data_IF_858058033454
#
_entry.id   IF_858058033454
#
_cell.length_a   1.000
_cell.length_b   1.000
_cell.length_c   1.000
_cell.angle_alpha   90.00
_cell.angle_beta   90.00
_cell.angle_gamma   90.00
#
_symmetry.space_group_name_H-M   'P 1'
#
loop_
_entity.id
_entity.type
_entity.pdbx_description
1 polymer ?
#
# COMPACT_ATOMS: atom_id res chain seq x y z
N UNK A 1 8.69 -44.50 51.27
CA UNK A 1 7.88 -43.96 50.75
C UNK A 1 7.92 -42.49 51.12
N UNK A 2 8.41 -41.65 50.69
CA UNK A 2 9.58 -40.25 51.36
C UNK A 2 9.08 -38.78 50.01
N UNK A 3 8.35 -39.52 48.77
CA UNK A 3 8.21 -38.60 47.60
C UNK A 3 7.18 -37.67 47.50
N UNK A 4 6.20 -37.83 48.56
CA UNK A 4 5.10 -36.81 48.08
C UNK A 4 5.70 -35.42 48.19
N UNK A 5 6.34 -35.03 49.66
CA UNK A 5 6.50 -33.85 49.77
C UNK A 5 7.32 -32.61 48.96
N UNK A 6 7.98 -33.89 48.31
CA UNK A 6 9.24 -33.25 47.23
C UNK A 6 8.91 -33.21 45.97
N UNK A 7 7.92 -34.44 45.54
CA UNK A 7 6.69 -33.98 44.76
C UNK A 7 6.49 -32.83 44.09
N UNK A 8 5.52 -32.24 45.35
CA UNK A 8 4.65 -30.86 45.17
C UNK A 8 5.99 -29.86 45.17
N UNK A 9 6.68 -29.63 45.68
CA UNK A 9 7.75 -28.39 45.60
C UNK A 9 8.29 -28.49 44.48
N UNK A 10 8.61 -29.59 43.54
CA UNK A 10 8.52 -29.85 42.36
C UNK A 10 7.79 -29.25 41.13
N UNK A 11 6.80 -29.46 41.65
CA UNK A 11 5.69 -29.23 40.21
C UNK A 11 5.44 -27.60 40.26
N UNK A 12 5.61 -27.21 41.96
CA UNK A 12 5.38 -25.46 42.28
C UNK A 12 6.56 -25.02 41.60
N UNK A 13 8.17 -25.33 41.82
CA UNK A 13 8.74 -25.02 40.91
C UNK A 13 8.68 -24.43 39.54
N UNK A 14 8.01 -25.90 38.54
CA UNK A 14 7.86 -26.10 37.64
C UNK A 14 6.87 -25.17 36.71
N UNK A 15 5.62 -24.57 37.91
CA UNK A 15 4.66 -24.01 37.74
C UNK A 15 4.82 -22.76 37.20
N UNK A 16 5.88 -22.03 38.39
CA UNK A 16 6.69 -20.77 38.56
C UNK A 16 7.28 -20.76 37.23
N UNK A 17 8.33 -21.72 36.76
CA UNK A 17 9.37 -21.62 35.46
C UNK A 17 8.49 -21.15 34.41
N UNK A 18 7.00 -21.84 33.85
CA UNK A 18 6.42 -21.75 33.04
C UNK A 18 5.81 -20.38 33.24
N UNK A 19 5.05 -20.01 34.14
CA UNK A 19 4.72 -18.92 34.12
C UNK A 19 5.09 -17.25 33.69
N UNK A 20 6.73 -17.41 34.36
CA UNK A 20 7.85 -16.52 34.17
C UNK A 20 8.20 -16.79 32.39
N UNK A 21 7.90 -17.52 31.90
CA UNK A 21 8.46 -17.76 30.36
C UNK A 21 6.84 -17.65 29.69
N UNK A 22 6.24 -17.76 29.89
CA UNK A 22 4.07 -17.24 29.05
C UNK A 22 4.71 -15.36 29.31
N UNK A 23 5.34 -15.28 30.63
CA UNK A 23 4.82 -13.36 30.78
C UNK A 23 5.75 -13.04 30.12
N UNK A 24 7.06 -13.60 30.19
CA UNK A 24 7.69 -13.01 28.75
C UNK A 24 7.54 -12.97 27.53
N UNK A 25 7.31 -14.36 26.99
CA UNK A 25 6.44 -14.24 25.51
C UNK A 25 5.16 -13.30 25.33
N UNK A 26 4.49 -13.24 26.54
CA UNK A 26 3.50 -12.62 26.05
C UNK A 26 3.45 -11.12 25.79
N UNK A 27 4.11 -10.42 26.94
CA UNK A 27 5.02 -9.05 26.69
C UNK A 27 5.64 -8.86 25.33
N UNK A 28 6.20 -9.86 24.51
CA UNK A 28 7.16 -9.78 23.40
C UNK A 28 5.76 -10.06 22.20
N UNK A 29 5.02 -10.63 22.26
CA UNK A 29 3.79 -10.79 21.49
C UNK A 29 2.70 -9.40 21.47
N UNK A 30 2.58 -8.72 22.90
CA UNK A 30 1.82 -7.62 22.71
C UNK A 30 2.30 -6.38 22.21
N UNK A 31 4.06 -6.43 22.13
CA UNK A 31 4.54 -5.51 21.50
C UNK A 31 4.40 -5.65 20.31
N UNK A 32 4.16 -6.39 19.55
CA UNK A 32 4.79 -7.26 18.12
C UNK A 32 2.89 -6.95 17.61
N UNK A 33 2.11 -7.05 18.56
CA UNK A 33 0.75 -6.16 18.66
C UNK A 33 0.34 -4.62 18.62
N UNK A 34 1.08 -4.23 19.23
CA UNK A 34 1.34 -3.02 19.09
C UNK A 34 1.77 -2.09 18.42
N UNK A 35 2.96 -2.37 17.99
CA UNK A 35 4.00 -2.22 16.79
C UNK A 35 3.24 -2.13 15.16
N UNK A 36 2.66 -3.10 15.07
CA UNK A 36 1.79 -3.53 13.91
C UNK A 36 0.46 -2.31 13.90
N UNK A 37 0.11 -1.84 14.67
CA UNK A 37 -1.41 -1.15 14.92
C UNK A 37 -0.98 0.48 14.93
N UNK A 38 0.21 0.84 14.96
CA UNK A 38 1.40 1.85 15.40
C UNK A 38 1.73 2.45 13.90
N UNK A 39 2.15 1.20 13.35
CA UNK A 39 2.55 1.59 12.05
C UNK A 39 1.32 2.21 11.15
N UNK A 40 0.45 1.57 11.18
CA UNK A 40 -0.78 1.61 10.69
C UNK A 40 -1.69 3.12 10.71
N UNK A 41 -1.11 3.92 11.77
CA UNK A 41 -1.74 5.48 11.56
C UNK A 41 -0.20 6.37 11.26
N UNK A 42 0.57 6.07 11.18
CA UNK A 42 1.91 6.91 10.79
C UNK A 42 2.16 6.92 9.54
N UNK A 43 1.39 7.45 8.45
CA UNK A 43 2.13 7.44 7.02
C UNK A 43 3.93 6.58 7.24
N UNK A 44 3.92 5.70 6.30
CA UNK A 44 5.39 4.94 5.98
C UNK A 44 5.82 5.59 5.19
N UNK A 45 7.14 6.58 5.67
CA UNK A 45 8.01 6.98 4.87
C UNK A 45 8.52 5.54 4.40
N UNK A 46 8.49 5.51 2.94
CA UNK A 46 9.29 4.71 2.09
C UNK A 46 10.33 4.26 2.70
N UNK A 47 10.43 2.83 2.55
CA UNK A 47 11.64 1.79 2.95
C UNK A 47 11.49 1.33 4.32
N UNK A 48 10.58 1.67 5.47
CA UNK A 48 10.37 0.17 6.75
C UNK A 48 9.73 -0.31 6.23
N UNK A 49 9.45 -1.35 5.14
CA UNK A 49 8.86 -2.33 4.96
C UNK A 49 9.40 -3.13 6.40
N UNK A 50 8.96 -3.40 7.88
CA UNK A 50 8.29 -4.22 8.72
C UNK A 50 7.36 -4.54 8.24
N UNK A 51 8.01 -5.63 6.89
CA UNK A 51 7.29 -6.93 6.87
C UNK A 51 6.63 -7.72 8.23
N UNK A 52 5.35 -7.29 8.61
CA UNK A 52 4.55 -8.21 9.65
C UNK A 52 5.10 -9.66 9.37
N UNK A 53 6.17 -10.15 9.53
CA UNK A 53 6.43 -11.66 9.53
C UNK A 53 5.61 -12.28 9.88
N UNK A 54 4.66 -12.44 9.47
CA UNK A 54 3.61 -13.35 9.82
C UNK A 54 3.40 -15.07 10.01
N UNK A 55 5.02 -15.24 9.25
CA UNK A 55 5.51 -16.37 9.81
C UNK A 55 5.88 -16.39 11.62
N UNK A 56 6.51 -15.27 11.88
CA UNK A 56 6.74 -15.67 13.31
C UNK A 56 6.37 -15.04 14.26
N UNK A 57 4.80 -14.17 14.30
CA UNK A 57 3.97 -13.90 14.24
C UNK A 57 3.01 -15.77 14.79
N UNK A 58 2.68 -16.47 14.14
CA UNK A 58 1.94 -17.42 14.24
C UNK A 58 2.96 -18.50 15.09
N UNK A 59 4.60 -18.38 14.75
CA UNK A 59 5.22 -19.36 15.46
C UNK A 59 5.35 -19.21 16.84
N UNK A 60 5.02 -17.68 17.36
CA UNK A 60 5.27 -17.42 18.64
C UNK A 60 3.62 -17.20 19.33
N UNK A 61 2.81 -18.08 18.53
CA UNK A 61 1.19 -17.96 19.29
C UNK A 61 1.13 -19.42 19.44
N UNK A 62 2.05 -20.46 18.39
CA UNK A 62 1.59 -21.75 18.48
C UNK A 62 2.93 -22.24 20.13
N UNK A 63 3.91 -21.47 20.00
CA UNK A 63 4.53 -21.18 21.38
C UNK A 63 4.03 -21.04 22.74
N UNK A 64 3.20 -19.85 22.58
CA UNK A 64 2.39 -19.82 24.21
C UNK A 64 1.12 -20.23 23.88
N UNK A 65 0.45 -21.16 22.87
CA UNK A 65 -0.40 -21.99 23.61
C UNK A 65 0.34 -23.06 23.77
N UNK A 66 1.03 -23.91 23.54
CA UNK A 66 2.26 -25.10 23.90
C UNK A 66 2.79 -24.79 25.31
N UNK A 67 3.16 -23.76 25.58
CA UNK A 67 3.57 -23.55 27.16
C UNK A 67 2.04 -22.87 27.80
N UNK A 68 1.27 -22.80 27.54
CA UNK A 68 -0.58 -23.05 28.27
C UNK A 68 -0.68 -24.48 28.47
N UNK A 69 -0.86 -25.10 27.70
CA UNK A 69 -0.88 -26.71 27.76
C UNK A 69 0.10 -27.09 29.11
N UNK A 70 1.12 -26.78 28.42
CA UNK A 70 2.40 -27.63 29.67
C UNK A 70 1.49 -27.19 31.30
N UNK A 71 1.21 -26.05 31.48
CA UNK A 71 1.33 -25.21 32.41
C UNK A 71 -0.05 -25.92 33.49
N UNK A 72 -1.40 -25.73 32.16
CA UNK A 72 -2.61 -26.49 32.23
C UNK A 72 -2.45 -27.82 32.71
N UNK A 73 -1.36 -28.96 32.58
CA UNK A 73 -0.79 -30.19 32.80
C UNK A 73 -0.40 -29.97 34.15
N UNK A 74 0.63 -29.19 34.17
CA UNK A 74 0.90 -28.95 35.60
C UNK A 74 0.13 -28.62 36.60
N UNK A 75 -0.63 -27.52 36.50
CA UNK A 75 -1.86 -27.65 37.31
C UNK A 75 -2.57 -28.43 37.53
N UNK A 76 -3.19 -29.34 36.63
CA UNK A 76 -4.33 -30.54 37.16
C UNK A 76 -2.84 -31.41 37.79
N UNK A 77 -2.01 -31.89 37.61
CA UNK A 77 -1.08 -32.65 38.32
C UNK A 77 -1.11 -32.02 39.58
N UNK A 78 -1.01 -30.86 39.91
CA UNK A 78 -1.08 -30.24 41.24
C UNK A 78 -2.21 -31.14 42.14
N UNK A 79 -3.58 -30.84 40.90
CA UNK A 79 -5.07 -30.68 41.71
C UNK A 79 -5.04 -32.29 42.25
N UNK A 80 -4.44 -33.02 41.30
CA UNK A 80 -4.49 -34.85 41.15
C UNK A 80 -3.70 -35.09 42.15
N UNK A 81 -2.34 -34.46 42.80
CA UNK A 81 -1.70 -34.85 44.45
C UNK A 81 -2.24 -34.14 45.32
N UNK A 82 -3.13 -33.24 45.35
CA UNK A 82 -4.26 -32.61 46.61
C UNK A 82 -5.44 -34.13 46.50
N UNK A 83 -6.01 -34.43 45.57
CA UNK A 83 -6.89 -35.24 46.07
C UNK A 83 -6.09 -37.00 46.10
N UNK A 84 -5.13 -37.36 45.83
CA UNK A 84 -4.33 -38.73 46.14
C UNK A 84 -4.00 -38.14 47.93
N UNK A 85 -3.78 -37.44 48.59
CA UNK A 85 -3.31 -37.22 50.16
C UNK A 85 -3.85 -38.17 51.04
N UNK A 86 -2.88 -38.62 51.29
CA UNK A 86 -3.58 -39.73 52.60
C UNK A 86 -4.51 -38.90 53.26
N UNK A 87 -6.04 -39.73 54.23
CA UNK A 87 -6.55 -39.16 54.74
C UNK A 87 -6.53 -38.91 56.38
N UNK A 88 -5.11 -39.38 56.43
CA UNK A 88 -4.01 -39.38 57.97
C UNK A 88 -3.37 -37.46 57.91
N UNK A 89 -3.46 -36.81 56.67
CA UNK A 89 -2.43 -35.47 56.51
C UNK A 89 -3.57 -34.47 56.42
N UNK A 90 -3.59 -33.87 57.76
CA UNK A 90 -4.64 -32.27 57.31
C UNK A 90 -4.58 -31.91 56.37
N UNK A 91 -5.49 -31.43 55.68
CA UNK A 91 -5.68 -30.64 54.65
C UNK A 91 -5.02 -29.72 55.13
N UNK A 92 -4.15 -29.29 53.95
CA UNK A 92 -3.24 -28.19 54.28
C UNK A 92 -3.85 -27.07 52.94
N UNK A 93 -4.60 -26.23 53.98
CA UNK A 93 -5.28 -24.79 53.69
C UNK A 93 -4.19 -23.81 52.66
N UNK A 94 -3.22 -23.79 52.44
CA UNK A 94 -1.59 -23.28 52.00
C UNK A 94 -1.82 -23.89 50.72
N UNK A 95 -1.87 -24.79 50.42
CA UNK A 95 -1.64 -26.53 49.24
C UNK A 95 -2.70 -25.88 48.31
N UNK A 96 -3.67 -25.62 48.78
CA UNK A 96 -5.15 -25.53 48.44
C UNK A 96 -5.40 -24.21 47.79
N UNK A 97 -5.06 -23.12 48.59
CA UNK A 97 -4.76 -22.04 47.84
C UNK A 97 -3.38 -21.72 47.13
N UNK A 98 -2.59 -22.19 47.00
CA UNK A 98 -1.51 -22.26 45.95
C UNK A 98 -1.54 -22.65 44.80
N UNK A 99 -2.72 -24.07 44.73
CA UNK A 99 -3.35 -24.40 43.53
C UNK A 99 -4.38 -23.32 42.78
N UNK A 100 -5.41 -22.92 43.76
CA UNK A 100 -6.11 -22.21 43.25
C UNK A 100 -5.94 -20.62 42.65
N UNK A 101 -4.27 -20.06 43.08
CA UNK A 101 -3.57 -19.20 42.74
C UNK A 101 -3.44 -19.29 41.01
N UNK A 102 -2.91 -20.78 41.12
CA UNK A 102 -2.16 -21.17 39.96
C UNK A 102 -3.51 -21.16 38.65
N UNK A 103 -4.82 -21.72 39.32
CA UNK A 103 -5.81 -21.55 38.13
C UNK A 103 -6.09 -20.16 37.74
N UNK A 104 -5.93 -19.45 38.78
CA UNK A 104 -6.50 -18.00 38.58
C UNK A 104 -5.57 -17.29 37.53
N UNK A 105 -4.25 -17.54 37.51
CA UNK A 105 -3.12 -16.95 36.76
C UNK A 105 -3.27 -18.12 35.72
N UNK A 106 -3.42 -19.20 35.50
CA UNK A 106 -3.32 -19.56 34.15
C UNK A 106 -4.87 -18.51 33.68
N UNK A 107 -6.02 -18.66 33.97
CA UNK A 107 -7.42 -18.40 33.68
C UNK A 107 -7.09 -16.57 32.83
N UNK A 108 -6.15 -16.21 33.55
CA UNK A 108 -5.84 -14.29 32.92
C UNK A 108 -4.65 -14.68 31.75
N UNK A 109 -3.77 -15.29 32.00
CA UNK A 109 -2.98 -15.93 30.82
C UNK A 109 -4.05 -16.11 29.29
N UNK A 110 -4.72 -16.86 29.67
CA UNK A 110 -5.56 -17.50 28.47
C UNK A 110 -6.26 -15.94 28.00
N UNK A 111 -6.91 -15.77 28.91
CA UNK A 111 -7.70 -14.54 28.65
C UNK A 111 -6.84 -13.03 27.57
N UNK A 112 -5.52 -12.57 28.65
CA UNK A 112 -4.47 -12.41 27.99
C UNK A 112 -4.31 -12.04 26.80
N UNK A 113 -4.03 -13.77 26.57
CA UNK A 113 -3.65 -14.49 24.68
C UNK A 113 -4.45 -14.24 24.18
N UNK A 114 -5.96 -14.68 24.13
CA UNK A 114 -6.93 -14.41 23.44
C UNK A 114 -7.18 -13.07 22.80
N UNK A 115 -7.14 -12.41 23.87
CA UNK A 115 -7.30 -10.42 23.50
C UNK A 115 -6.48 -10.35 22.75
N UNK A 116 -4.81 -10.38 23.05
CA UNK A 116 -3.75 -9.67 22.14
C UNK A 116 -3.63 -10.35 20.75
N UNK A 117 -4.25 -11.55 20.67
CA UNK A 117 -4.42 -12.35 19.45
C UNK A 117 -5.45 -11.68 18.82
N UNK A 118 -6.67 -11.86 19.46
CA UNK A 118 -7.91 -10.82 18.36
C UNK A 118 -7.35 -9.57 18.07
N UNK A 119 -6.89 -8.97 18.81
CA UNK A 119 -6.00 -7.20 18.69
C UNK A 119 -4.95 -7.27 17.60
N UNK A 120 -4.08 -8.27 17.17
CA UNK A 120 -3.34 -8.47 16.00
C UNK A 120 -3.97 -9.04 14.92
N UNK A 121 -5.01 -10.21 14.99
CA UNK A 121 -5.68 -10.34 13.89
C UNK A 121 -6.59 -8.83 13.55
N UNK A 122 -6.99 -8.27 13.92
CA UNK A 122 -8.01 -6.87 13.86
C UNK A 122 -6.86 -5.98 13.08
N UNK A 123 -5.94 -5.78 13.84
CA UNK A 123 -4.83 -4.58 13.07
C UNK A 123 -4.30 -5.38 11.71
N UNK A 124 -4.36 -6.78 11.61
CA UNK A 124 -3.33 -7.06 10.39
C UNK A 124 -5.07 -6.78 9.29
N UNK A 125 -6.06 -7.62 9.49
CA UNK A 125 -6.92 -6.99 8.70
C UNK A 125 -7.01 -5.79 8.28
N UNK A 126 -7.26 -4.92 9.15
CA UNK A 126 -6.75 -3.49 8.90
C UNK A 126 -6.08 -3.01 7.70
N UNK A 127 -5.08 -3.92 8.45
CA UNK A 127 -3.99 -3.15 7.13
C UNK A 127 -3.76 -3.84 6.00
N UNK A 128 -4.59 -5.09 5.77
CA UNK A 128 -4.83 -5.68 4.25
C UNK A 128 -5.82 -5.01 3.75
N UNK A 129 -6.62 -4.11 4.12
CA UNK A 129 -7.87 -3.59 3.92
C UNK A 129 -7.20 -1.91 3.39
N UNK A 130 -6.66 -1.08 4.13
CA UNK A 130 -6.08 -0.17 3.47
C UNK A 130 -4.89 -0.76 2.70
N UNK A 131 -4.22 -1.14 2.66
CA UNK A 131 -3.68 -1.74 1.45
C UNK A 131 -4.02 -2.36 0.14
N UNK A 132 -5.19 -2.87 0.10
CA UNK A 132 -6.26 -3.36 -0.95
C UNK A 132 -6.86 -1.47 -1.27
N UNK A 133 -7.14 -0.72 -0.39
CA UNK A 133 -8.08 0.48 -1.10
C UNK A 133 -6.49 1.58 -1.53
N UNK A 134 -5.38 1.63 -0.91
CA UNK A 134 -4.68 2.17 -1.95
C UNK A 134 -3.60 1.83 -2.85
N UNK A 135 -3.78 0.04 -3.24
CA UNK A 135 -3.67 -0.28 -4.49
C UNK A 135 -4.67 0.08 -5.76
N UNK A 136 -6.10 0.21 -5.12
CA UNK A 136 -7.24 0.96 -5.68
C UNK A 136 -7.13 2.07 -6.27
N UNK A 137 -6.78 2.86 -5.37
CA UNK A 137 -6.73 4.61 -5.48
C UNK A 137 -5.36 4.83 -6.87
N UNK A 138 -4.45 4.17 -6.25
CA UNK A 138 -3.16 3.91 -7.28
C UNK A 138 -3.46 4.05 -8.84
N UNK A 139 -4.13 2.85 -9.19
CA UNK A 139 -4.73 2.23 -10.03
C UNK A 139 -5.94 3.44 -10.72
N UNK A 140 -6.74 3.67 -10.19
CA UNK A 140 -7.63 4.64 -10.09
C UNK A 140 -6.96 5.76 -11.08
N UNK A 141 -5.83 6.01 -9.73
CA UNK A 141 -4.97 7.66 -10.39
C UNK A 141 -4.21 7.38 -11.81
N UNK A 142 -3.77 6.37 -12.06
CA UNK A 142 -2.93 6.07 -12.90
C UNK A 142 -3.93 5.87 -14.47
N UNK A 143 -4.74 5.52 -14.27
CA UNK A 143 -6.17 5.04 -15.57
C UNK A 143 -6.31 6.42 -16.17
N UNK A 144 -6.75 7.42 -14.52
CA UNK A 144 -7.69 8.93 -14.64
C UNK A 144 -6.56 9.80 -15.82
N UNK A 145 -4.58 9.75 -15.06
CA UNK A 145 -4.03 10.05 -15.71
C UNK A 145 -3.78 9.66 -17.44
N UNK A 146 -3.95 8.67 -17.53
CA UNK A 146 -3.68 8.07 -19.11
C UNK A 146 -5.45 8.96 -19.54
N UNK A 147 -6.54 8.78 -19.39
CA UNK A 147 -7.08 8.96 -20.34
C UNK A 147 -7.17 11.50 -20.20
N UNK A 148 -6.84 11.72 -19.44
CA UNK A 148 -6.24 13.20 -18.91
C UNK A 148 -5.57 13.48 -20.32
N UNK A 149 -4.63 12.68 -20.13
CA UNK A 149 -3.46 12.83 -21.05
C UNK A 149 -4.00 12.60 -22.42
N UNK A 150 -4.86 11.31 -23.24
CA UNK A 150 -5.23 11.11 -23.91
C UNK A 150 -6.40 12.19 -24.72
N UNK A 151 -7.11 12.78 -24.02
CA UNK A 151 -7.73 13.98 -23.68
C UNK A 151 -7.29 15.31 -24.27
N UNK A 152 -5.78 15.58 -24.07
CA UNK A 152 -5.29 16.41 -23.99
C UNK A 152 -4.39 16.34 -25.63
N UNK A 153 -3.92 15.11 -25.81
CA UNK A 153 -3.27 14.74 -27.09
C UNK A 153 -4.26 15.25 -28.20
N UNK A 154 -6.09 14.71 -27.59
CA UNK A 154 -7.19 14.82 -28.98
C UNK A 154 -7.06 16.33 -28.88
N UNK A 155 -6.87 17.32 -28.00
CA UNK A 155 -7.25 18.85 -28.28
C UNK A 155 -5.73 19.70 -28.87
N UNK A 156 -4.76 19.15 -28.83
CA UNK A 156 -3.79 19.14 -29.33
C UNK A 156 -3.89 18.68 -30.92
N UNK A 157 -3.95 17.61 -31.32
CA UNK A 157 -4.65 17.05 -32.67
C UNK A 157 -5.47 18.14 -33.21
N UNK A 158 -6.64 18.38 -32.88
CA UNK A 158 -7.61 19.46 -33.42
C UNK A 158 -6.91 20.90 -33.46
N UNK A 159 -6.21 21.34 -32.15
CA UNK A 159 -5.63 22.30 -32.79
C UNK A 159 -4.62 22.59 -34.05
N UNK A 160 -4.16 21.36 -34.32
CA UNK A 160 -3.07 21.26 -35.11
C UNK A 160 -3.74 21.53 -37.10
N UNK A 161 -5.01 20.72 -36.29
CA UNK A 161 -5.55 20.61 -38.14
C UNK A 161 -5.98 21.94 -38.04
N UNK A 162 -7.06 22.42 -37.18
CA UNK A 162 -7.24 24.14 -37.47
C UNK A 162 -6.14 24.90 -37.87
N UNK A 163 -5.06 24.75 -37.19
CA UNK A 163 -3.67 25.00 -38.08
C UNK A 163 -3.56 24.95 -39.57
N UNK A 164 -3.28 23.99 -39.49
CA UNK A 164 -3.06 23.63 -41.19
C UNK A 164 -4.11 24.09 -41.91
N UNK A 165 -5.36 23.69 -41.55
CA UNK A 165 -6.68 24.56 -42.55
C UNK A 165 -6.01 26.20 -42.57
N UNK A 166 -6.23 27.03 -41.72
CA UNK A 166 -5.62 28.26 -41.92
C UNK A 166 -4.37 28.64 -42.98
N UNK A 167 -3.24 27.58 -43.10
CA UNK A 167 -2.19 27.62 -43.63
C UNK A 167 -2.55 26.89 -44.86
N UNK A 168 -3.03 26.83 -45.03
CA UNK A 168 -4.03 25.89 -46.91
C UNK A 168 -4.36 26.74 -46.84
N UNK A 169 -5.56 27.63 -46.47
CA UNK A 169 -6.07 29.07 -46.58
C UNK A 169 -5.37 30.19 -47.58
N UNK A 170 -4.49 30.63 -46.72
CA UNK A 170 -3.30 31.42 -46.75
C UNK A 170 -2.75 30.94 -47.43
N UNK A 171 -2.39 29.77 -48.22
CA UNK A 171 -1.42 29.37 -49.19
C UNK A 171 -2.17 29.54 -50.71
N UNK A 172 -3.74 29.20 -50.59
CA UNK A 172 -5.01 29.46 -51.84
C UNK A 172 -5.00 30.83 -51.86
N UNK A 173 -4.80 31.74 -51.07
CA UNK A 173 -4.87 32.78 -50.78
C UNK A 173 -3.43 34.00 -52.06
N UNK A 174 -2.49 33.15 -51.39
CA UNK A 174 -1.04 33.34 -51.44
C UNK A 174 -0.96 33.06 -53.15
N UNK A 175 -1.17 31.91 -53.78
CA UNK A 175 -1.52 31.33 -55.03
C UNK A 175 -2.53 32.35 -55.75
N UNK A 176 -3.35 32.60 -55.21
CA UNK A 176 -4.73 33.59 -56.04
C UNK A 176 -3.88 35.38 -56.44
N UNK A 177 -3.23 34.99 -55.28
CA UNK A 177 -2.41 37.24 -55.46
C UNK A 177 -1.42 36.92 -56.29
N UNK A 178 -0.46 35.82 -56.63
CA UNK A 178 0.45 35.47 -57.72
C UNK A 178 -0.09 35.26 -58.80
N UNK A 179 -1.25 34.91 -59.47
CA UNK A 179 -1.61 34.43 -60.28
C UNK A 179 -2.21 35.79 -60.87
N UNK A 180 -3.42 36.62 -60.25
CA UNK A 180 -3.66 38.48 -60.66
C UNK A 180 -2.28 38.96 -60.66
N UNK A 181 -1.15 39.00 -59.82
CA UNK A 181 0.34 39.39 -60.27
C UNK A 181 1.03 39.03 -61.55
N UNK A 182 0.48 37.88 -61.39
CA UNK A 182 1.01 37.70 -63.06
C UNK A 182 0.00 37.60 -64.27
N UNK A 183 -1.05 38.03 -64.02
CA UNK A 183 -1.74 38.79 -65.10
C UNK A 183 -1.62 40.09 -65.43
N UNK A 184 -1.46 41.09 -64.39
CA UNK A 184 -1.00 42.38 -64.64
C UNK A 184 0.20 42.65 -64.91
N UNK A 185 1.45 41.56 -64.77
CA UNK A 185 2.54 41.86 -65.59
C UNK A 185 2.33 41.86 -66.98
N UNK A 186 1.75 40.68 -67.13
CA UNK A 186 1.78 40.46 -68.40
C UNK A 186 1.12 41.03 -69.30
N UNK A 187 -0.26 41.76 -68.66
CA UNK A 187 -0.93 43.11 -69.19
C UNK A 187 -0.21 44.07 -69.61
N UNK A 188 1.04 44.52 -68.49
CA UNK A 188 2.19 46.00 -68.52
C UNK A 188 3.35 45.30 -69.46
N UNK A 189 3.37 44.23 -69.84
CA UNK A 189 4.49 43.76 -70.97
C UNK A 189 3.46 44.11 -72.04
N UNK A 190 2.66 43.79 -72.41
CA UNK A 190 1.87 43.80 -73.97
C UNK A 190 1.27 44.98 -73.99
N UNK A 191 1.30 46.07 -73.23
CA UNK A 191 1.17 47.49 -73.19
C UNK A 191 2.11 48.04 -73.47
N UNK A 192 3.71 47.86 -72.72
CA UNK A 192 4.81 48.48 -72.79
C UNK A 192 5.24 48.11 -74.29
N UNK A 193 5.40 46.87 -74.72
CA UNK A 193 5.14 46.47 -76.18
C UNK A 193 4.75 46.83 -77.19
N UNK A 194 3.44 47.12 -77.06
CA UNK A 194 2.35 48.14 -78.12
C UNK A 194 2.82 49.66 -78.34
N UNK A 195 3.70 50.52 -76.75
CA UNK A 195 3.80 51.80 -76.87
C UNK A 195 5.36 51.50 -77.69
N UNK A 196 6.59 50.51 -77.37
CA UNK A 196 7.49 50.57 -78.21
C UNK A 196 7.69 50.35 -79.53
N UNK A 197 6.81 49.81 -80.17
CA UNK A 197 6.15 48.68 -81.16
C UNK A 197 5.47 50.67 -82.02
N UNK A 198 4.74 51.40 -81.39
CA UNK A 198 4.47 52.80 -81.39
C UNK A 198 5.66 53.49 -82.06
N UNK A 199 6.56 53.68 -80.79
CA UNK A 199 7.41 54.82 -80.69
C UNK A 199 8.81 54.28 -81.90
N UNK A 200 8.58 52.98 -82.45
CA UNK A 200 9.46 52.67 -83.23
C UNK A 200 9.23 52.87 -85.29
N UNK A 201 7.60 52.62 -84.82
CA UNK A 201 7.09 53.37 -86.42
C UNK A 201 7.40 54.50 -86.34
N UNK A 202 6.80 55.14 -85.46
CA UNK A 202 6.79 56.95 -85.67
C UNK A 202 8.50 57.39 -86.00
N UNK A 203 9.25 56.71 -85.38
CA UNK A 203 10.77 57.36 -85.45
C UNK A 203 11.25 56.66 -87.10
N UNK A 204 10.58 56.13 -87.35
CA UNK A 204 10.83 55.21 -88.60
C UNK A 204 10.06 56.51 -89.89
N UNK A 205 8.76 56.98 -89.64
CA UNK A 205 8.19 57.75 -90.32
C UNK A 205 8.64 59.13 -90.31
N UNK A 206 9.63 59.42 -88.77
CA UNK A 206 10.52 60.74 -88.81
C UNK A 206 11.71 60.77 -89.61
N UNK A 207 12.09 59.66 -90.32
CA UNK A 207 13.16 59.74 -91.15
C UNK A 207 13.28 59.51 -92.38
N UNK A 208 11.94 59.76 -92.89
CA UNK A 208 11.53 59.86 -94.18
C UNK A 208 11.02 60.90 -94.90
N UNK A 209 11.21 62.10 -94.41
CA UNK A 209 10.81 63.77 -94.71
C UNK A 209 12.20 64.39 -94.60
#
# INVERSE_FOLDING_TARGET
>A
MSSSPLQWETLKKQARGLELEIDNKLVGYSKLGSAGVVSSSTIPNAGASTAFDSASVLDIEIDIDDLLKRLTHIVNAMASYLENLPTSIPSNPSMMHNLQRHRDILFDYNKEFKKTKSNITSAREHAELLTSVRDDITSFRSSRSQEEYLLGERAKINSSHTMADIVLDQAYETRSHLSSQRQSLLGTRGRMGNTICKSTLACSHAISY
#
